data_IF_812849774125
#
_entry.id   IF_812849774125
#
_cell.length_a   1.000
_cell.length_b   1.000
_cell.length_c   1.000
_cell.angle_alpha   90.00
_cell.angle_beta   90.00
_cell.angle_gamma   90.00
#
_symmetry.space_group_name_H-M   'P 1'
#
loop_
_entity.id
_entity.type
_entity.pdbx_description
1 polymer ?
#
# COMPACT_ATOMS: atom_id res chain seq x y z
N UNK A 1 18.33 4.40 2.70
CA UNK A 1 17.42 5.54 2.34
C UNK A 1 15.90 4.19 2.85
N UNK A 2 14.76 4.55 3.64
CA UNK A 2 13.85 3.83 4.33
C UNK A 2 13.14 3.65 3.08
N UNK A 3 12.50 2.55 2.35
CA UNK A 3 11.87 2.11 1.07
C UNK A 3 9.92 1.82 1.43
N UNK A 4 9.86 2.72 0.84
CA UNK A 4 8.12 1.88 0.15
C UNK A 4 7.57 1.60 -0.81
N UNK A 5 6.70 0.50 -0.13
CA UNK A 5 6.11 0.04 -1.04
C UNK A 5 4.35 0.08 -1.87
N UNK A 6 4.19 0.34 -2.87
CA UNK A 6 2.74 1.00 -2.69
C UNK A 6 2.28 0.02 -4.22
N UNK A 7 1.08 -0.96 -2.93
CA UNK A 7 0.19 -1.38 -4.49
C UNK A 7 -1.28 -0.83 -4.64
N UNK A 8 -1.30 -0.65 -6.18
CA UNK A 8 -3.14 -0.16 -6.18
C UNK A 8 -4.13 -1.19 -6.96
N UNK A 9 -4.84 -1.44 -6.12
CA UNK A 9 -5.70 -1.95 -6.72
C UNK A 9 -7.08 -0.96 -6.60
N UNK A 10 -7.54 -1.08 -8.28
CA UNK A 10 -8.82 0.16 -8.22
C UNK A 10 -9.11 0.66 -9.50
N UNK A 11 -9.27 1.62 -9.72
CA UNK A 11 -9.40 2.51 -10.95
C UNK A 11 -8.01 3.59 -11.24
N UNK A 12 -8.34 4.22 -12.23
CA UNK A 12 -6.87 5.28 -12.70
C UNK A 12 -7.22 6.35 -11.66
N UNK A 13 -8.01 6.53 -10.53
CA UNK A 13 -8.01 7.44 -9.49
C UNK A 13 -7.01 7.36 -8.46
N UNK A 14 -7.55 6.23 -8.35
CA UNK A 14 -6.09 4.91 -7.23
C UNK A 14 -4.83 5.27 -7.75
N UNK A 15 -4.66 4.99 -9.09
CA UNK A 15 -3.46 4.88 -9.69
C UNK A 15 -2.60 6.16 -9.56
N UNK A 16 -3.23 7.50 -9.76
CA UNK A 16 -2.60 9.01 -9.79
C UNK A 16 -2.62 9.25 -8.59
N UNK A 17 -3.69 8.62 -7.52
CA UNK A 17 -3.79 9.01 -5.92
C UNK A 17 -2.44 8.18 -5.51
N UNK A 18 -1.87 6.89 -6.14
CA UNK A 18 -0.99 6.26 -5.77
C UNK A 18 0.75 6.91 -5.93
N UNK A 19 0.40 7.35 -7.39
CA UNK A 19 2.02 8.77 -7.53
C UNK A 19 2.13 9.43 -7.52
N UNK A 20 0.91 10.08 -6.57
CA UNK A 20 0.90 11.86 -5.95
C UNK A 20 1.88 10.98 -4.54
N UNK A 21 1.17 9.87 -3.90
CA UNK A 21 1.52 9.55 -2.43
C UNK A 21 3.36 8.71 -2.47
N UNK A 22 3.22 8.86 -3.80
CA UNK A 22 4.93 8.15 -3.90
C UNK A 22 5.86 8.85 -3.82
N UNK A 23 5.01 9.88 -4.42
CA UNK A 23 6.18 11.39 -4.79
C UNK A 23 6.04 12.15 -3.19
N UNK A 24 5.18 12.03 -2.76
CA UNK A 24 5.78 12.53 -1.29
C UNK A 24 6.43 11.79 -0.57
N UNK A 25 6.63 10.52 -0.38
CA UNK A 25 7.63 9.71 0.04
C UNK A 25 8.95 9.80 -0.42
N UNK A 26 8.98 9.83 -1.70
CA UNK A 26 10.42 10.60 -2.58
C UNK A 26 10.84 11.88 -1.88
N UNK A 27 9.77 13.03 -1.97
CA UNK A 27 9.91 14.15 -1.12
C UNK A 27 10.46 14.24 0.58
N UNK A 28 10.29 13.04 0.78
CA UNK A 28 10.43 12.97 2.47
C UNK A 28 11.54 12.18 2.74
N UNK A 29 12.00 11.38 1.76
CA UNK A 29 13.23 10.92 1.80
C UNK A 29 13.83 9.81 1.94
N UNK A 30 12.06 8.74 1.48
CA UNK A 30 12.08 7.20 1.09
C UNK A 30 12.73 7.12 -0.49
N UNK A 31 12.84 5.71 -0.55
CA UNK A 31 12.46 5.55 -2.14
C UNK A 31 11.59 4.51 -2.26
N UNK A 32 10.74 4.31 -3.83
CA UNK A 32 9.56 3.54 -3.96
C UNK A 32 10.77 2.01 -3.85
N UNK A 33 10.58 0.90 -3.55
CA UNK A 33 10.73 -0.07 -3.27
C UNK A 33 10.04 -0.86 -5.07
N UNK A 34 10.76 -2.02 -4.97
CA UNK A 34 10.19 -2.59 -6.42
C UNK A 34 9.39 -3.79 -6.08
N UNK A 35 10.30 -4.33 -5.27
CA UNK A 35 9.11 -5.31 -4.10
C UNK A 35 8.84 -5.17 -2.56
N UNK A 36 7.38 -5.56 -1.95
CA UNK A 36 7.31 -5.79 -1.19
C UNK A 36 8.41 -6.46 0.25
N UNK A 37 9.35 -7.00 -0.48
CA UNK A 37 10.44 -7.74 0.70
C UNK A 37 11.38 -6.62 1.10
N UNK A 38 11.50 -5.39 0.45
CA UNK A 38 12.50 -4.50 0.81
C UNK A 38 11.90 -3.32 1.38
N UNK A 39 10.43 -3.25 1.50
CA UNK A 39 9.72 -2.11 2.08
C UNK A 39 9.65 -1.67 3.68
N UNK A 40 10.27 -0.87 4.16
CA UNK A 40 10.15 -0.46 5.70
C UNK A 40 8.57 0.05 5.76
N UNK A 41 7.97 0.35 4.42
CA UNK A 41 6.53 0.66 4.96
C UNK A 41 5.89 0.12 3.49
N UNK A 42 4.76 -0.81 3.46
CA UNK A 42 3.37 -1.18 2.66
C UNK A 42 2.16 -0.46 2.78
N UNK A 43 2.45 0.17 2.05
CA UNK A 43 0.72 0.62 1.23
C UNK A 43 -0.18 0.42 0.44
N UNK A 44 -1.33 0.09 0.77
CA UNK A 44 -2.13 -0.68 -0.88
C UNK A 44 -3.22 0.10 -0.65
N UNK A 45 -3.55 1.38 -1.82
CA UNK A 45 -4.42 1.95 -2.09
C UNK A 45 -5.66 1.43 -2.76
N UNK A 46 -7.14 1.44 -2.35
CA UNK A 46 -8.02 0.60 -3.05
C UNK A 46 -9.26 1.28 -2.91
N UNK A 47 -10.11 1.18 -3.97
CA UNK A 47 -11.19 1.80 -3.65
C UNK A 47 -12.45 0.71 -3.11
N UNK A 48 -13.70 1.80 -2.51
CA UNK A 48 -14.52 1.49 -2.09
C UNK A 48 -15.56 0.34 -2.96
N UNK A 49 -15.70 1.04 -3.87
CA UNK A 49 -17.02 0.77 -4.55
C UNK A 49 -16.89 -0.18 -5.74
N UNK A 50 -15.71 -1.30 -5.51
CA UNK A 50 -15.77 -2.20 -6.14
C UNK A 50 -15.54 -3.18 -5.15
N UNK A 51 -16.31 -4.36 -4.69
CA UNK A 51 -15.82 -5.70 -3.61
C UNK A 51 -15.05 -6.13 -4.11
N UNK A 52 -14.39 -6.73 -5.27
CA UNK A 52 -13.63 -7.27 -5.41
C UNK A 52 -11.68 -6.73 -5.27
N UNK A 53 -11.89 -5.19 -5.80
CA UNK A 53 -10.85 -4.89 -5.73
C UNK A 53 -10.45 -4.83 -4.01
N UNK A 54 -11.62 -4.89 -3.42
CA UNK A 54 -11.28 -4.57 -1.62
C UNK A 54 -10.80 -6.18 -1.30
N UNK A 55 -11.58 -7.18 -1.66
CA UNK A 55 -11.17 -8.76 -0.88
C UNK A 55 -9.55 -9.33 -2.13
N UNK A 56 -9.25 -8.22 -2.93
CA UNK A 56 -7.98 -8.73 -3.10
C UNK A 56 -6.98 -7.19 -2.57
N UNK A 57 -7.11 -6.74 -2.28
CA UNK A 57 -6.66 -5.26 -0.90
C UNK A 57 -6.22 -6.50 0.64
N UNK A 58 -7.32 -6.64 0.78
CA UNK A 58 -7.20 -7.69 2.57
C UNK A 58 -6.44 -8.60 2.15
N UNK A 59 -6.87 -9.49 1.13
CA UNK A 59 -6.18 -10.93 0.76
C UNK A 59 -4.59 -10.77 0.80
N UNK A 60 -4.08 -9.94 0.12
CA UNK A 60 -2.43 -9.08 -0.59
C UNK A 60 -2.55 -8.29 0.76
N UNK A 61 -2.60 -8.20 2.07
CA UNK A 61 -2.14 -7.40 2.62
C UNK A 61 -1.87 -8.98 3.70
N UNK A 62 -2.80 -9.59 4.17
CA UNK A 62 -2.99 -10.53 4.89
C UNK A 62 -1.56 -11.28 4.58
N UNK A 63 -1.31 -11.56 3.43
CA UNK A 63 -0.25 -12.66 2.38
C UNK A 63 0.90 -12.03 3.02
N UNK A 64 1.07 -10.48 3.04
CA UNK A 64 2.51 -9.47 2.65
C UNK A 64 2.77 -9.30 4.24
N UNK A 65 1.90 -9.51 5.56
CA UNK A 65 1.86 -9.29 6.86
C UNK A 65 2.59 -11.00 7.12
N UNK A 66 1.75 -11.85 7.20
CA UNK A 66 2.30 -12.96 7.34
C UNK A 66 3.89 -13.78 6.90
N UNK A 67 3.90 -13.38 5.41
CA UNK A 67 5.59 -13.25 4.66
C UNK A 67 6.37 -12.42 5.30
N UNK A 68 6.09 -11.37 6.30
CA UNK A 68 6.69 -10.56 6.92
C UNK A 68 6.64 -10.24 8.15
N UNK A 69 6.31 -11.84 9.00
CA UNK A 69 6.00 -11.81 10.87
C UNK A 69 7.62 -11.36 10.97
N UNK A 70 8.51 -12.02 10.76
CA UNK A 70 9.97 -11.95 11.36
C UNK A 70 10.49 -10.19 10.94
N UNK A 71 9.93 -9.45 10.40
CA UNK A 71 10.37 -8.15 9.78
C UNK A 71 8.93 -7.15 10.54
N UNK A 72 9.35 -7.29 12.11
CA UNK A 72 8.59 -6.33 12.99
C UNK A 72 8.61 -5.09 12.80
N UNK A 73 9.52 -4.00 11.95
CA UNK A 73 9.81 -2.86 11.85
C UNK A 73 9.17 -2.26 10.53
N UNK A 74 8.35 -3.08 9.35
CA UNK A 74 7.75 -2.69 8.47
C UNK A 74 6.23 -2.35 9.34
N UNK A 75 5.87 -0.97 8.39
CA UNK A 75 4.62 -0.43 9.04
C UNK A 75 3.63 -0.83 7.87
N UNK A 76 2.39 -0.93 8.04
CA UNK A 76 1.14 -2.15 6.89
C UNK A 76 0.28 -1.47 7.03
N UNK A 77 -0.11 -0.50 5.99
CA UNK A 77 -1.54 0.36 5.96
C UNK A 77 -2.67 0.41 4.66
N UNK A 78 -3.08 0.57 4.75
CA UNK A 78 -4.36 0.91 3.45
C UNK A 78 -4.63 1.94 3.24
N UNK A 79 -4.76 2.81 2.04
CA UNK A 79 -5.26 3.89 2.10
C UNK A 79 -6.23 4.04 0.50
N UNK A 80 -7.13 5.18 -0.06
CA UNK A 80 -7.62 5.25 -0.62
C UNK A 80 -9.25 5.16 -0.19
N UNK A 81 -10.11 5.70 -1.16
CA UNK A 81 -11.95 5.33 -0.76
C UNK A 81 -12.42 4.29 0.86
N UNK A 82 -12.02 2.88 0.50
CA UNK A 82 -11.97 1.74 1.46
C UNK A 82 -11.46 2.18 2.67
N UNK A 83 -10.05 2.67 2.76
CA UNK A 83 -9.77 2.95 4.17
C UNK A 83 -10.45 4.16 5.07
N UNK A 84 -11.10 5.03 4.04
CA UNK A 84 -12.11 5.94 4.39
C UNK A 84 -13.52 5.27 5.30
N UNK A 85 -14.11 4.34 4.22
CA UNK A 85 -15.20 3.68 4.53
C UNK A 85 -15.45 2.71 5.40
N UNK A 86 -14.52 1.78 5.58
CA UNK A 86 -13.98 1.11 6.99
C UNK A 86 -13.22 1.58 8.39
N UNK A 87 -12.92 2.60 8.25
CA UNK A 87 -11.42 2.71 9.18
C UNK A 87 -12.31 3.69 10.18
#
# INVERSE_FOLDING_TARGET
MPKVYLKTYGCQMNERDSEQVARMFVEGGYTVAEHESEADAVLINTCSVRDRAEQKAIGKMGHMMYAGRDRKHVVYGFMGCMAQSRG
#
